data_IF_850686598696
#
_entry.id   IF_850686598696
#
_cell.length_a   1.000
_cell.length_b   1.000
_cell.length_c   1.000
_cell.angle_alpha   90.00
_cell.angle_beta   90.00
_cell.angle_gamma   90.00
#
_symmetry.space_group_name_H-M   'P 1'
#
loop_
_entity.id
_entity.type
_entity.pdbx_description
1 polymer ?
#
# COMPACT_ATOMS: atom_id res chain seq x y z
N UNK A 1 2.53 -48.44 25.62
CA UNK A 1 3.45 -47.91 25.10
C UNK A 1 2.08 -46.75 24.34
N UNK A 2 2.18 -45.52 25.04
CA UNK A 2 0.47 -44.97 24.60
C UNK A 2 1.20 -43.58 24.55
N UNK A 3 2.19 -42.89 25.38
CA UNK A 3 2.98 -41.55 25.20
C UNK A 3 3.36 -41.08 24.13
N UNK A 4 3.60 -41.81 22.91
CA UNK A 4 4.10 -41.18 21.84
C UNK A 4 3.37 -40.52 20.51
N UNK A 5 2.39 -41.04 20.72
CA UNK A 5 1.48 -40.67 19.94
C UNK A 5 0.79 -39.31 19.40
N UNK A 6 0.88 -38.77 20.61
CA UNK A 6 0.40 -36.79 20.73
C UNK A 6 1.85 -36.47 20.18
N UNK A 7 3.05 -36.86 20.17
CA UNK A 7 4.19 -36.14 19.63
C UNK A 7 4.58 -35.81 18.24
N UNK A 8 3.85 -36.84 17.85
CA UNK A 8 3.78 -37.01 16.25
C UNK A 8 3.11 -35.75 15.31
N UNK A 9 1.62 -35.48 15.73
CA UNK A 9 1.11 -34.76 15.42
C UNK A 9 1.47 -32.75 16.02
N UNK A 10 1.76 -33.03 17.39
CA UNK A 10 2.56 -32.00 17.91
C UNK A 10 3.66 -31.05 16.84
N UNK A 11 4.14 -32.06 16.52
CA UNK A 11 5.78 -31.91 15.68
C UNK A 11 5.45 -31.72 14.46
N UNK A 12 4.28 -32.44 13.63
CA UNK A 12 3.24 -31.64 12.82
C UNK A 12 3.18 -30.06 12.75
N UNK A 13 2.39 -30.11 13.64
CA UNK A 13 1.83 -28.41 13.74
C UNK A 13 2.70 -27.42 14.27
N UNK A 14 4.48 -28.02 14.97
CA UNK A 14 5.42 -26.81 14.98
C UNK A 14 6.30 -26.45 13.98
N UNK A 15 5.78 -27.80 13.05
CA UNK A 15 6.75 -27.47 11.30
C UNK A 15 5.76 -26.50 10.19
N UNK A 16 4.67 -27.05 10.85
CA UNK A 16 3.55 -25.96 10.08
C UNK A 16 3.27 -24.39 10.84
N UNK A 17 3.72 -24.02 11.60
CA UNK A 17 3.82 -23.14 12.56
C UNK A 17 5.16 -22.31 12.17
N UNK A 18 6.12 -23.04 12.46
CA UNK A 18 7.59 -22.33 11.74
C UNK A 18 7.67 -22.09 10.33
N UNK A 19 7.29 -22.89 8.85
CA UNK A 19 6.91 -22.71 8.16
C UNK A 19 6.17 -21.33 7.74
N UNK A 20 4.99 -20.93 8.68
CA UNK A 20 4.35 -19.78 8.77
C UNK A 20 4.54 -18.46 9.09
N UNK A 21 5.50 -19.18 9.40
CA UNK A 21 6.60 -17.20 10.91
C UNK A 21 7.67 -17.26 9.61
N UNK A 22 7.98 -18.42 8.84
CA UNK A 22 9.15 -18.29 8.05
C UNK A 22 8.16 -17.45 6.76
N UNK A 23 6.97 -17.55 6.23
CA UNK A 23 6.22 -17.01 5.54
C UNK A 23 6.20 -15.99 5.79
N UNK A 24 6.02 -15.45 6.98
CA UNK A 24 5.29 -13.73 7.04
C UNK A 24 6.46 -13.06 7.16
N UNK A 25 7.75 -13.52 7.70
CA UNK A 25 9.04 -12.97 7.76
C UNK A 25 9.46 -12.40 6.79
N UNK A 26 9.79 -13.35 5.66
CA UNK A 26 9.93 -12.70 3.98
C UNK A 26 9.10 -12.17 3.39
N UNK A 27 8.25 -11.78 3.79
CA UNK A 27 7.14 -10.71 3.26
C UNK A 27 7.66 -9.46 3.83
N UNK A 28 8.04 -9.39 4.90
CA UNK A 28 8.18 -7.80 5.69
C UNK A 28 9.17 -7.61 5.70
N UNK A 29 10.27 -8.57 5.41
CA UNK A 29 12.26 -8.03 4.70
C UNK A 29 11.97 -7.99 2.94
N UNK A 30 11.14 -8.32 2.75
CA UNK A 30 11.44 -7.97 1.03
C UNK A 30 10.65 -6.73 0.68
N UNK A 31 9.88 -6.37 1.84
CA UNK A 31 9.15 -5.21 1.39
C UNK A 31 10.19 -3.82 2.10
N UNK A 32 11.07 -4.27 3.38
CA UNK A 32 11.77 -3.33 3.87
C UNK A 32 12.86 -3.15 2.91
N UNK A 33 13.58 -4.13 1.94
CA UNK A 33 14.47 -3.99 1.33
C UNK A 33 14.01 -3.20 -0.21
N UNK A 34 12.69 -3.36 -0.33
CA UNK A 34 11.85 -1.73 -1.43
C UNK A 34 11.64 -1.05 -0.92
N UNK A 35 10.98 -0.56 0.52
CA UNK A 35 11.21 0.45 1.00
C UNK A 35 12.45 1.39 1.43
N UNK A 36 13.52 0.98 1.09
CA UNK A 36 15.10 2.23 1.25
C UNK A 36 14.75 2.45 -0.47
N UNK A 37 14.47 1.94 -1.18
CA UNK A 37 14.24 3.02 -2.56
C UNK A 37 13.48 4.34 -2.24
N UNK A 38 13.01 4.57 -1.06
CA UNK A 38 12.18 6.04 -1.37
C UNK A 38 12.13 6.76 -0.51
N UNK A 39 11.47 7.60 -0.18
CA UNK A 39 11.44 9.21 0.54
C UNK A 39 10.50 8.35 1.83
N UNK A 40 9.20 8.03 1.10
CA UNK A 40 8.59 7.93 2.22
C UNK A 40 7.58 6.14 1.38
N UNK A 41 7.72 5.73 2.20
CA UNK A 41 6.66 3.95 1.40
C UNK A 41 5.78 3.66 3.11
N UNK A 42 4.84 2.70 2.51
CA UNK A 42 3.64 2.16 3.25
C UNK A 42 3.95 0.35 2.45
N UNK A 43 3.56 -0.16 3.51
CA UNK A 43 3.28 -1.19 3.93
C UNK A 43 1.91 -1.56 4.18
N UNK A 44 0.95 -2.03 3.04
CA UNK A 44 -0.33 -2.20 3.40
C UNK A 44 -0.97 -3.98 3.23
N UNK A 45 -2.08 -4.30 3.30
CA UNK A 45 -1.66 -5.57 2.73
C UNK A 45 -2.59 -5.96 1.29
N UNK A 46 -3.10 -4.75 1.24
CA UNK A 46 -3.77 -4.85 -0.17
C UNK A 46 -2.82 -3.89 -0.83
N UNK A 47 -1.80 -3.23 -0.78
CA UNK A 47 -0.80 -2.60 -1.70
C UNK A 47 0.42 -1.97 -0.86
N UNK A 48 1.79 -2.23 -1.49
CA UNK A 48 2.93 -1.16 -1.14
C UNK A 48 2.67 0.20 -2.01
N UNK A 49 2.88 1.17 -0.97
CA UNK A 49 3.23 2.58 -2.01
C UNK A 49 4.21 3.10 -1.64
N UNK A 50 4.82 3.95 -2.76
CA UNK A 50 6.69 4.53 -2.54
C UNK A 50 6.46 5.63 -3.55
N UNK A 51 7.11 6.35 -2.19
CA UNK A 51 7.04 7.96 -3.36
C UNK A 51 8.66 8.48 -3.22
N UNK A 52 9.31 8.53 -4.09
CA UNK A 52 10.89 9.11 -4.77
C UNK A 52 10.77 10.42 -5.39
N UNK A 53 11.10 11.28 -5.53
CA UNK A 53 10.85 12.19 -5.75
C UNK A 53 9.60 12.84 -5.95
N UNK A 54 8.84 12.62 -7.15
CA UNK A 54 7.75 13.14 -7.95
C UNK A 54 7.12 11.29 -8.61
N UNK A 55 7.82 10.49 -8.53
CA UNK A 55 7.44 9.33 -8.99
C UNK A 55 7.11 8.52 -7.70
N UNK A 56 5.61 8.29 -7.79
CA UNK A 56 4.78 7.23 -6.82
C UNK A 56 4.67 6.09 -7.60
N UNK A 57 5.35 5.00 -6.76
CA UNK A 57 5.25 3.50 -7.43
C UNK A 57 4.19 2.86 -6.36
N UNK A 58 3.41 1.68 -6.68
CA UNK A 58 2.70 0.99 -6.04
C UNK A 58 2.66 -0.79 -6.29
N UNK A 59 2.13 -1.56 -5.77
CA UNK A 59 1.86 -2.89 -6.24
C UNK A 59 1.39 -3.47 -5.16
N UNK A 60 1.74 -5.16 -5.50
CA UNK A 60 1.09 -6.53 -4.49
C UNK A 60 1.89 -6.47 -4.00
N UNK A 61 2.05 -6.78 -2.42
CA UNK A 61 2.89 -7.17 -1.52
C UNK A 61 3.57 -8.64 -1.79
N UNK A 62 4.60 -9.36 -1.76
CA UNK A 62 4.58 -11.14 -2.00
C UNK A 62 5.99 -11.14 -0.87
N UNK A 63 5.86 -12.35 -0.59
CA UNK A 63 7.52 -13.20 -0.41
C UNK A 63 8.65 -12.68 -0.98
N UNK A 64 8.75 -12.75 -2.17
CA UNK A 64 10.05 -12.19 -3.02
C UNK A 64 9.77 -10.75 -3.48
N UNK A 65 8.87 -9.84 -2.63
CA UNK A 65 8.93 -8.19 -3.14
C UNK A 65 7.79 -8.04 -3.50
N UNK A 66 7.53 -6.38 -3.77
CA UNK A 66 6.09 -6.36 -4.82
C UNK A 66 6.63 -6.91 -6.11
N UNK A 67 4.94 -7.14 -6.63
CA UNK A 67 4.91 -7.94 -7.95
C UNK A 67 3.39 -6.74 -8.56
N UNK A 68 3.09 -6.67 -9.69
CA UNK A 68 2.57 -5.51 -10.54
C UNK A 68 2.83 -4.49 -9.91
N UNK A 69 4.42 -4.14 -10.36
CA UNK A 69 4.63 -2.82 -10.11
C UNK A 69 4.16 -1.65 -10.90
N UNK A 70 3.41 -0.33 -10.45
CA UNK A 70 2.58 0.44 -11.37
C UNK A 70 3.68 1.85 -10.99
N UNK A 71 4.05 2.86 -11.86
CA UNK A 71 4.68 3.84 -11.46
C UNK A 71 4.00 4.70 -12.23
N UNK A 72 3.53 5.76 -11.59
CA UNK A 72 2.74 7.21 -12.20
C UNK A 72 4.38 8.70 -11.84
N UNK A 73 4.07 9.68 -12.27
CA UNK A 73 4.63 10.84 -11.72
C UNK A 73 3.25 11.53 -11.42
N UNK A 74 3.76 12.30 -10.44
CA UNK A 74 2.65 13.56 -9.49
C UNK A 74 2.61 14.66 -10.30
N UNK A 75 3.55 14.73 -11.44
CA UNK A 75 3.41 15.71 -12.75
C UNK A 75 2.17 15.41 -13.06
N UNK A 76 2.00 14.31 -13.51
CA UNK A 76 0.81 13.93 -13.88
C UNK A 76 -0.65 13.69 -13.93
N UNK A 77 -0.53 14.13 -12.83
CA UNK A 77 -1.90 14.37 -11.49
C UNK A 77 -2.38 15.45 -11.66
N UNK A 78 -3.79 15.26 -12.04
CA UNK A 78 -4.53 16.39 -11.85
C UNK A 78 -5.28 16.63 -10.23
N UNK A 79 -6.04 15.59 -9.63
CA UNK A 79 -6.21 15.66 -8.47
C UNK A 79 -6.55 14.37 -8.20
N UNK A 80 -6.36 13.97 -6.61
CA UNK A 80 -6.47 13.19 -5.95
C UNK A 80 -7.68 13.18 -4.49
N UNK A 81 -8.30 12.01 -4.67
CA UNK A 81 -9.78 11.71 -4.02
C UNK A 81 -9.28 10.53 -3.21
N UNK A 82 -9.71 10.91 -1.60
CA UNK A 82 -10.32 9.17 -1.76
C UNK A 82 -11.54 8.78 -1.47
N UNK A 83 -11.71 7.56 -2.36
CA UNK A 83 -12.98 6.53 -2.38
C UNK A 83 -13.27 5.65 -1.43
N UNK A 84 -14.19 6.21 -0.80
CA UNK A 84 -14.47 5.25 0.63
C UNK A 84 -16.16 4.05 -0.25
N UNK A 85 -16.43 2.72 -0.39
CA UNK A 85 -17.58 2.11 -1.35
C UNK A 85 -18.08 2.72 -2.47
N UNK A 86 -17.36 3.31 -3.28
CA UNK A 86 -17.14 4.05 -4.25
C UNK A 86 -18.02 5.22 -4.26
N UNK A 87 -17.65 5.88 -3.34
CA UNK A 87 -18.10 7.17 -2.99
C UNK A 87 -16.56 8.55 -2.59
N UNK A 88 -16.63 9.16 -3.14
CA UNK A 88 -15.71 10.20 -3.05
C UNK A 88 -16.15 11.07 -1.33
N UNK A 89 -14.87 10.42 -0.86
CA UNK A 89 -15.10 11.49 0.97
C UNK A 89 -14.10 12.55 1.22
N UNK A 90 -14.61 13.61 2.12
CA UNK A 90 -13.20 14.20 2.82
C UNK A 90 -12.46 14.00 3.36
N UNK A 91 -11.01 14.19 2.85
CA UNK A 91 -9.84 13.83 3.69
C UNK A 91 -9.59 14.29 5.07
N UNK A 92 -9.91 15.37 5.25
CA UNK A 92 -10.50 16.23 6.45
C UNK A 92 -11.13 15.44 7.72
N UNK A 93 -12.38 14.86 7.10
CA UNK A 93 -13.56 14.58 7.59
C UNK A 93 -13.87 12.95 7.12
N UNK A 94 -12.76 11.81 7.18
CA UNK A 94 -13.59 10.47 6.53
C UNK A 94 -13.82 9.70 7.39
N UNK A 95 -15.01 9.05 6.80
CA UNK A 95 -15.78 7.88 7.65
C UNK A 95 -14.84 6.63 8.59
N UNK A 96 -15.43 6.72 9.66
CA UNK A 96 -14.57 5.84 10.61
C UNK A 96 -14.31 4.00 9.73
N UNK A 97 -15.29 3.84 8.73
CA UNK A 97 -14.72 2.85 8.72
C UNK A 97 -15.34 3.09 6.76
N UNK A 98 -14.97 1.43 6.01
CA UNK A 98 -15.28 1.16 4.79
C UNK A 98 -14.81 0.12 4.18
N UNK A 99 -15.47 -1.07 3.40
CA UNK A 99 -15.22 -2.27 2.74
C UNK A 99 -14.06 -2.05 1.61
N UNK A 100 -14.03 -1.08 0.87
CA UNK A 100 -13.82 -0.82 0.04
C UNK A 100 -12.53 0.94 -0.46
N UNK A 101 -12.01 0.80 0.02
CA UNK A 101 -10.83 1.91 0.49
C UNK A 101 -9.73 2.31 -0.21
N UNK A 102 -9.84 3.35 -1.78
CA UNK A 102 -8.63 3.59 -2.32
C UNK A 102 -8.50 5.17 -2.20
N UNK A 103 -7.37 5.39 -2.96
CA UNK A 103 -7.06 6.73 -3.67
C UNK A 103 -6.96 6.64 -4.98
N UNK A 104 -7.85 7.42 -5.49
CA UNK A 104 -7.93 7.69 -6.92
C UNK A 104 -7.58 8.77 -7.17
N UNK A 105 -6.32 8.42 -8.61
CA UNK A 105 -5.48 9.83 -9.03
C UNK A 105 -5.80 9.65 -10.82
N UNK A 106 -6.56 11.21 -10.76
CA UNK A 106 -7.43 11.56 -11.87
C UNK A 106 -5.71 12.00 -12.51
N UNK A 107 -5.45 11.70 -13.57
CA UNK A 107 -4.72 12.33 -14.79
C UNK A 107 -4.79 13.02 -15.37
N UNK A 108 -3.65 14.08 -15.68
CA UNK A 108 -3.95 15.13 -16.52
C UNK A 108 -4.22 14.46 -18.34
N UNK A 109 -3.81 13.66 -19.21
CA UNK A 109 -4.14 13.49 -20.16
C UNK A 109 -4.98 11.52 -20.28
N UNK A 110 -5.37 10.64 -19.03
CA UNK A 110 -5.67 9.88 -19.56
C UNK A 110 -7.29 9.87 -18.84
N UNK A 111 -8.07 9.29 -19.38
CA UNK A 111 -9.87 9.00 -19.34
C UNK A 111 -9.82 8.10 -17.87
N UNK A 112 -9.39 7.22 -18.19
CA UNK A 112 -9.14 6.09 -16.59
C UNK A 112 -8.76 6.77 -15.44
N UNK A 113 -9.18 6.69 -14.47
CA UNK A 113 -8.51 7.39 -13.23
C UNK A 113 -7.52 5.70 -12.71
N UNK A 114 -6.50 6.45 -12.15
CA UNK A 114 -5.46 5.06 -11.48
C UNK A 114 -6.07 4.72 -10.02
N UNK A 115 -6.17 3.40 -9.21
CA UNK A 115 -6.73 3.25 -7.97
C UNK A 115 -5.79 2.81 -7.46
N UNK A 116 -5.57 2.87 -5.98
CA UNK A 116 -4.51 1.95 -4.73
C UNK A 116 -5.32 2.38 -4.13
N UNK A 117 -5.84 0.76 -3.93
CA UNK A 117 -6.21 0.16 -2.09
C UNK A 117 -5.30 0.21 -1.39
N UNK A 118 -6.37 0.42 0.19
CA UNK A 118 -6.16 0.78 1.45
C UNK A 118 -6.57 -0.31 2.30
N UNK A 119 -6.31 -0.95 3.44
CA UNK A 119 -7.13 -1.68 4.35
C UNK A 119 -7.89 -0.63 5.52
N UNK A 120 -7.38 0.48 5.22
CA UNK A 120 -7.70 1.50 6.16
C UNK A 120 -8.15 2.94 5.91
N UNK A 121 -9.11 3.26 6.34
CA UNK A 121 -9.55 4.53 6.22
C UNK A 121 -8.27 5.91 6.57
N UNK A 122 -8.20 5.31 7.58
CA UNK A 122 -6.99 6.47 8.43
C UNK A 122 -5.74 6.09 7.81
N UNK A 123 -5.46 5.22 7.36
CA UNK A 123 -4.16 5.12 6.46
C UNK A 123 -4.30 5.84 5.65
N UNK A 124 -5.27 5.58 4.82
CA UNK A 124 -5.68 6.09 2.90
C UNK A 124 -5.33 7.70 3.24
N UNK A 125 -6.52 8.38 4.15
CA UNK A 125 -7.06 9.80 4.65
C UNK A 125 -5.07 10.16 4.81
N UNK A 126 -4.46 9.77 5.71
CA UNK A 126 -2.93 10.57 5.94
C UNK A 126 -2.09 10.52 4.82
N UNK A 127 -2.04 9.24 3.95
CA UNK A 127 -1.57 9.28 2.84
C UNK A 127 -1.83 10.24 1.67
N UNK A 128 -3.17 10.39 1.41
CA UNK A 128 -4.22 11.30 0.71
C UNK A 128 -3.52 13.09 1.32
N UNK A 129 -3.76 13.11 2.27
CA UNK A 129 -3.33 14.50 2.72
C UNK A 129 -1.69 14.67 2.58
N UNK A 130 -0.69 13.64 2.57
CA UNK A 130 0.81 13.90 2.49
C UNK A 130 0.91 14.07 0.71
N UNK A 131 0.01 13.01 -0.31
CA UNK A 131 0.03 13.29 -1.76
C UNK A 131 -0.10 14.35 -2.32
N UNK A 132 -1.57 15.71 -1.37
CA UNK A 132 -1.62 16.65 -2.14
C UNK A 132 -0.79 17.58 -1.80
N UNK A 133 0.19 17.54 -0.78
CA UNK A 133 0.69 18.43 0.22
C UNK A 133 2.20 18.30 -1.29
N UNK A 134 2.45 17.43 -1.76
CA UNK A 134 3.64 17.20 -2.50
C UNK A 134 3.20 17.29 -4.14
N UNK A 135 1.90 17.11 -4.42
CA UNK A 135 1.25 17.70 -6.14
C UNK A 135 1.49 19.47 -5.61
N UNK A 136 1.25 19.93 -4.74
CA UNK A 136 1.01 21.44 -4.45
C UNK A 136 2.02 21.98 -4.65
N UNK A 137 3.44 21.08 -3.89
CA UNK A 137 4.54 21.96 -4.33
C UNK A 137 5.02 21.33 -6.11
N UNK A 138 5.08 20.21 -6.53
CA UNK A 138 5.09 20.48 -7.91
C UNK A 138 4.29 21.65 -9.27
N UNK A 139 3.16 21.85 -8.34
CA UNK A 139 2.27 22.99 -9.05
C UNK A 139 3.04 24.22 -8.92
N UNK A 140 3.66 24.27 -7.78
CA UNK A 140 4.15 25.40 -7.41
C UNK A 140 6.06 25.36 -8.31
N UNK A 141 6.49 24.53 -7.89
CA UNK A 141 8.09 24.51 -9.12
C UNK A 141 7.62 24.68 -10.54
N UNK A 142 6.54 24.00 -11.25
CA UNK A 142 6.10 24.14 -12.45
C UNK A 142 6.11 25.82 -12.88
N UNK A 143 5.47 26.51 -12.00
CA UNK A 143 5.41 28.07 -11.63
C UNK A 143 6.49 29.19 -12.61
N UNK A 144 7.80 28.54 -11.72
CA UNK A 144 8.82 29.92 -11.78
C UNK A 144 9.95 29.50 -12.83
#
# INVERSE_FOLDING_TARGET
MERGLLWLPLLIVFFWLAWSGWNEYNKVEAYREWEKGFEKAKYDIYAVLGLKGTELTWGKPTRKGPTNLQTLSLEDVRSIWLVVDNHSVDLDSPPESGKEIELEFQLKQEATPVRVPFTEVPLAAQWGKFLHQQLKKVETSESR
#
